data_IF_465421209392
#
_entry.id   IF_465421209392
#
_cell.length_a   1.000
_cell.length_b   1.000
_cell.length_c   1.000
_cell.angle_alpha   90.00
_cell.angle_beta   90.00
_cell.angle_gamma   90.00
#
_symmetry.space_group_name_H-M   'P 1'
#
loop_
_entity.id
_entity.type
_entity.pdbx_description
1 polymer ?
#
# COMPACT_ATOMS: atom_id res chain seq x y z
N UNK A 1 -13.60 43.56 11.85
CA UNK A 1 -13.14 42.06 12.53
C UNK A 1 -12.64 40.71 11.87
N UNK A 2 -11.49 40.64 11.53
CA UNK A 2 -10.92 39.43 10.98
C UNK A 2 -10.79 38.42 12.24
N UNK A 3 -10.35 36.86 11.44
CA UNK A 3 -10.09 35.82 12.15
C UNK A 3 -8.68 35.25 11.61
N UNK A 4 -8.53 34.56 12.40
CA UNK A 4 -7.15 34.08 11.61
C UNK A 4 -7.02 32.72 11.64
N UNK A 5 -6.88 31.93 10.60
CA UNK A 5 -6.92 30.26 10.39
C UNK A 5 -5.82 29.75 9.98
N UNK A 6 -5.59 28.45 11.17
CA UNK A 6 -4.97 27.52 10.95
C UNK A 6 -4.99 26.34 10.36
N UNK A 7 -3.97 26.01 9.38
CA UNK A 7 -4.33 24.70 8.34
C UNK A 7 -3.77 23.59 8.82
N UNK A 8 -4.14 22.59 8.43
CA UNK A 8 -3.00 21.47 8.15
C UNK A 8 -2.56 20.76 9.92
N UNK A 9 -3.60 21.12 10.67
CA UNK A 9 -3.08 20.30 11.81
C UNK A 9 -3.81 19.47 12.16
N UNK A 10 -3.20 18.09 11.43
CA UNK A 10 -3.73 16.87 10.59
C UNK A 10 -2.58 15.90 10.86
N UNK A 11 -2.75 14.95 10.78
CA UNK A 11 -1.76 13.46 10.75
C UNK A 11 -2.24 12.47 10.05
N UNK A 12 -1.74 11.55 9.16
CA UNK A 12 -2.13 10.36 8.90
C UNK A 12 -2.28 9.47 10.04
N UNK A 13 -3.63 8.29 9.60
CA UNK A 13 -3.89 7.61 10.48
C UNK A 13 -3.23 5.69 10.17
N UNK A 14 -2.72 6.08 8.57
CA UNK A 14 -2.10 4.86 8.05
C UNK A 14 -1.03 4.98 7.64
N UNK A 15 -0.31 3.50 7.23
CA UNK A 15 1.20 3.46 7.43
C UNK A 15 2.03 4.19 6.46
N UNK A 16 3.03 5.12 6.67
CA UNK A 16 3.93 4.97 5.28
C UNK A 16 4.14 4.00 4.42
N UNK A 17 5.43 3.97 3.91
CA UNK A 17 6.09 3.64 2.50
C UNK A 17 6.64 2.66 3.11
N UNK A 18 7.73 2.99 4.25
CA UNK A 18 8.62 2.76 5.10
C UNK A 18 8.03 1.56 6.28
N UNK A 19 6.83 1.99 6.59
CA UNK A 19 6.09 1.04 7.88
C UNK A 19 5.63 0.03 7.11
N UNK A 20 5.28 0.08 5.96
CA UNK A 20 5.09 -1.36 5.13
C UNK A 20 6.02 -2.34 4.41
N UNK A 21 7.10 -1.33 4.01
CA UNK A 21 8.68 -2.15 4.19
C UNK A 21 9.32 -3.45 5.02
N UNK A 22 8.41 -2.74 6.23
CA UNK A 22 8.81 -3.10 7.46
C UNK A 22 8.23 -4.54 7.60
N UNK A 23 6.61 -4.17 7.40
CA UNK A 23 5.90 -4.96 7.84
C UNK A 23 6.06 -6.28 6.67
N UNK A 24 6.53 -5.81 5.56
CA UNK A 24 6.90 -7.19 4.66
C UNK A 24 7.77 -7.87 5.24
N UNK A 25 8.85 -7.39 5.57
CA UNK A 25 10.29 -8.14 5.85
C UNK A 25 9.89 -8.69 7.24
N UNK A 26 8.91 -8.46 8.10
CA UNK A 26 8.44 -9.21 9.50
C UNK A 26 8.06 -10.31 9.25
N UNK A 27 7.05 -10.35 8.26
CA UNK A 27 6.19 -11.15 7.76
C UNK A 27 6.29 -12.44 6.57
N UNK A 28 7.84 -12.14 5.80
CA UNK A 28 8.33 -12.80 4.77
C UNK A 28 6.97 -13.32 3.94
N UNK A 29 6.23 -12.51 3.54
CA UNK A 29 5.14 -13.43 2.86
C UNK A 29 5.19 -14.14 1.10
N UNK A 30 4.59 -15.18 1.06
CA UNK A 30 4.80 -16.20 -0.47
C UNK A 30 4.29 -14.79 -1.14
N UNK A 31 2.92 -14.42 -1.07
CA UNK A 31 2.30 -14.14 -2.06
C UNK A 31 1.91 -12.57 -1.68
N UNK A 32 1.60 -11.32 -2.22
CA UNK A 32 1.11 -9.43 -1.53
C UNK A 32 -0.10 -9.32 -2.40
N UNK A 33 -1.05 -9.00 -1.71
CA UNK A 33 -2.12 -8.33 -2.73
C UNK A 33 -2.68 -7.27 -2.09
N UNK A 34 -2.05 -5.89 -2.67
CA UNK A 34 -2.79 -4.48 -1.82
C UNK A 34 -4.14 -4.29 -1.78
N UNK A 35 -5.29 -3.45 -0.98
CA UNK A 35 -6.00 -3.72 -0.76
C UNK A 35 -6.43 -2.47 -0.33
N UNK A 36 -7.83 -2.07 0.10
CA UNK A 36 -8.07 -0.76 0.61
C UNK A 36 -8.04 0.97 0.52
N UNK A 37 -7.38 1.17 -1.08
CA UNK A 37 -7.53 1.76 -1.68
C UNK A 37 -8.29 1.96 -3.08
N UNK A 38 -7.74 3.23 -3.43
CA UNK A 38 -8.10 3.24 -5.46
C UNK A 38 -6.63 2.34 -6.02
N UNK A 39 -6.79 1.70 -6.84
CA UNK A 39 -5.51 1.40 -8.09
C UNK A 39 -4.55 2.07 -7.50
N UNK A 40 -4.79 3.80 -7.98
CA UNK A 40 -3.67 4.31 -7.79
C UNK A 40 -3.19 4.86 -6.23
N UNK A 41 -3.62 4.25 -5.31
CA UNK A 41 -3.64 4.13 -3.76
C UNK A 41 -2.63 2.93 -3.65
N UNK A 42 -2.95 1.63 -4.41
CA UNK A 42 -2.52 0.68 -4.42
C UNK A 42 -1.32 0.33 -4.80
N UNK A 43 -0.90 0.97 -6.33
CA UNK A 43 -0.08 0.55 -7.04
C UNK A 43 1.37 1.15 -6.78
N UNK A 44 1.61 1.74 -5.56
CA UNK A 44 3.04 2.02 -4.69
C UNK A 44 3.37 0.89 -4.14
N UNK A 45 2.43 -0.26 -3.88
CA UNK A 45 2.62 -0.98 -2.43
C UNK A 45 3.20 -2.09 -4.00
N UNK A 46 2.77 -2.33 -5.21
CA UNK A 46 3.66 -3.46 -6.21
C UNK A 46 4.90 -2.69 -6.41
N UNK A 47 4.96 -1.77 -6.31
CA UNK A 47 6.54 -0.79 -6.71
C UNK A 47 6.95 -1.67 -5.33
N UNK A 48 6.66 -0.73 -3.97
CA UNK A 48 8.11 -1.42 -2.92
C UNK A 48 7.76 -2.80 -2.95
N UNK A 49 6.72 -3.88 -3.10
CA UNK A 49 6.91 -5.29 -3.21
C UNK A 49 8.21 -5.38 -3.98
N UNK A 50 7.92 -4.68 -5.20
CA UNK A 50 8.88 -5.18 -6.63
C UNK A 50 10.47 -4.93 -6.26
N UNK A 51 11.03 -4.01 -5.48
CA UNK A 51 11.84 -3.33 -4.92
C UNK A 51 12.29 -4.46 -3.53
N UNK A 52 11.25 -5.15 -3.43
CA UNK A 52 11.88 -6.30 -2.31
C UNK A 52 12.03 -7.28 -3.13
N UNK A 53 12.36 -7.30 -4.28
CA UNK A 53 12.43 -9.02 -4.50
C UNK A 53 10.65 -9.80 -4.96
N UNK A 54 10.04 -9.22 -5.39
CA UNK A 54 8.30 -9.74 -5.67
C UNK A 54 8.35 -9.24 -7.29
N UNK A 55 7.78 -9.90 -7.85
CA UNK A 55 7.65 -9.53 -9.23
C UNK A 55 6.17 -9.92 -9.47
N UNK A 56 5.25 -8.87 -10.25
CA UNK A 56 4.06 -8.18 -10.50
C UNK A 56 3.75 -9.28 -11.44
N UNK A 57 2.28 -9.74 -11.01
CA UNK A 57 1.87 -11.09 -11.97
C UNK A 57 2.43 -12.30 -11.26
N UNK A 58 3.76 -12.33 -10.26
CA UNK A 58 3.72 -13.65 -10.09
C UNK A 58 3.37 -13.91 -8.38
N UNK A 59 3.88 -12.90 -7.64
CA UNK A 59 3.95 -12.80 -6.21
C UNK A 59 3.45 -12.12 -5.83
N UNK A 60 3.40 -10.68 -6.75
CA UNK A 60 2.28 -9.92 -5.97
C UNK A 60 1.49 -9.27 -7.09
N UNK A 61 0.22 -8.89 -6.71
CA UNK A 61 -0.60 -8.66 -7.68
C UNK A 61 -1.58 -7.48 -7.24
N UNK A 62 -2.25 -6.52 -8.30
CA UNK A 62 -3.15 -5.99 -8.04
C UNK A 62 -4.52 -6.59 -8.38
N UNK A 63 -5.67 -6.52 -7.92
CA UNK A 63 -6.89 -7.05 -8.20
C UNK A 63 -8.12 -6.16 -8.37
N UNK A 64 -9.52 -6.31 -8.41
CA UNK A 64 -10.53 -5.45 -8.67
C UNK A 64 -11.47 -6.09 -7.84
N UNK A 65 -12.69 -5.38 -7.02
CA UNK A 65 -13.39 -6.21 -6.49
C UNK A 65 -14.21 -7.78 -7.49
N UNK A 66 -14.57 -8.62 -6.46
CA UNK A 66 -15.00 -9.85 -7.17
C UNK A 66 -13.98 -11.01 -7.93
N UNK A 67 -12.79 -10.31 -8.46
CA UNK A 67 -12.18 -10.99 -8.61
C UNK A 67 -10.98 -12.12 -8.20
N UNK A 68 -11.37 -13.42 -8.47
CA UNK A 68 -10.90 -14.35 -7.84
C UNK A 68 -8.62 -14.92 -8.19
N UNK A 69 -8.14 -14.59 -7.51
CA UNK A 69 -7.07 -14.81 -7.62
C UNK A 69 -6.94 -16.42 -7.39
N UNK A 70 -5.79 -17.18 -8.24
CA UNK A 70 -5.71 -18.94 -8.05
C UNK A 70 -3.83 -18.54 -8.13
N UNK A 71 -3.36 -19.50 -7.46
CA UNK A 71 -1.59 -19.13 -6.82
C UNK A 71 -1.34 -20.89 -6.72
#
# INVERSE_FOLDING_TARGET
MGVRIQTDIHVSGHGGREDLRDLVQMLDPKNIIPAHGSIQQEKPMVELAEEMGYKHGQNVFLSNDGKVLKF
#
